data_IF_621566587889
#
_entry.id   IF_621566587889
#
_cell.length_a   1.000
_cell.length_b   1.000
_cell.length_c   1.000
_cell.angle_alpha   90.00
_cell.angle_beta   90.00
_cell.angle_gamma   90.00
#
_symmetry.space_group_name_H-M   'P 1'
#
loop_
_entity.id
_entity.type
_entity.pdbx_description
1 polymer ?
#
# COMPACT_ATOMS: atom_id res chain seq x y z
N UNK A 1 7.73 1.69 -11.97
CA UNK A 1 8.00 2.75 -12.35
C UNK A 1 7.66 3.15 -13.76
N UNK A 2 8.50 2.63 -15.06
CA UNK A 2 8.78 2.91 -16.15
C UNK A 2 7.11 3.02 -17.28
N UNK A 3 6.71 2.32 -16.33
CA UNK A 3 5.11 1.86 -17.08
C UNK A 3 4.14 2.80 -16.80
N UNK A 4 4.42 3.13 -15.23
CA UNK A 4 3.42 3.99 -15.31
C UNK A 4 3.63 5.83 -14.73
N UNK A 5 5.14 5.90 -15.02
CA UNK A 5 5.38 7.28 -14.50
C UNK A 5 5.15 7.55 -13.33
N UNK A 6 4.90 6.82 -12.58
CA UNK A 6 4.61 7.37 -10.78
C UNK A 6 5.83 6.78 -10.18
N UNK A 7 5.68 7.39 -8.77
CA UNK A 7 7.09 6.76 -8.07
C UNK A 7 6.11 5.38 -6.99
N UNK A 8 7.24 4.43 -7.24
CA UNK A 8 6.77 3.00 -7.01
C UNK A 8 8.00 2.65 -5.84
N UNK A 9 6.91 2.44 -4.52
CA UNK A 9 7.93 2.03 -3.27
C UNK A 9 7.39 0.51 -3.02
N UNK A 10 9.01 0.12 -1.98
CA UNK A 10 9.11 -1.19 -1.48
C UNK A 10 8.84 -1.06 -0.22
N UNK A 11 8.38 -1.78 0.79
CA UNK A 11 7.98 -1.62 1.69
C UNK A 11 7.92 -3.07 2.88
N UNK A 12 8.19 -2.84 4.08
CA UNK A 12 7.40 -4.41 5.15
C UNK A 12 6.64 -3.64 6.38
N UNK A 13 6.30 -4.06 7.05
CA UNK A 13 6.15 -3.78 8.10
C UNK A 13 6.68 -4.85 9.10
N UNK A 14 6.91 -3.89 10.31
CA UNK A 14 7.46 -3.84 11.04
C UNK A 14 7.35 -3.42 12.46
N UNK A 15 7.14 -3.70 13.87
CA UNK A 15 6.72 -3.29 14.92
C UNK A 15 5.58 -2.19 14.98
N UNK A 16 4.72 -2.32 13.81
CA UNK A 16 3.20 -1.85 13.77
C UNK A 16 3.66 -0.53 12.73
N UNK A 17 4.97 -0.25 12.25
CA UNK A 17 5.11 0.90 11.17
C UNK A 17 5.73 -0.31 10.09
N UNK A 18 5.34 0.70 9.02
CA UNK A 18 5.77 0.23 7.91
C UNK A 18 6.96 1.21 7.08
N UNK A 19 7.95 0.59 6.82
CA UNK A 19 9.42 1.16 6.69
C UNK A 19 9.36 0.56 4.76
N UNK A 20 9.86 1.84 4.33
CA UNK A 20 10.43 2.35 3.09
C UNK A 20 11.64 1.21 3.37
N UNK A 21 11.61 -0.05 2.38
CA UNK A 21 13.02 -0.46 2.03
C UNK A 21 13.92 0.18 0.32
N UNK A 22 13.04 0.65 -0.75
CA UNK A 22 13.30 0.53 -1.45
C UNK A 22 11.99 1.63 -2.26
N UNK A 23 13.13 2.76 -3.14
CA UNK A 23 12.14 3.62 -3.80
C UNK A 23 12.75 3.86 -5.15
N UNK A 24 11.51 3.95 -6.87
CA UNK A 24 11.98 3.85 -7.81
C UNK A 24 11.20 5.25 -8.13
N UNK A 25 11.92 6.24 -8.32
CA UNK A 25 11.17 7.61 -8.45
C UNK A 25 10.86 7.78 -9.92
N UNK A 26 9.74 8.86 -10.14
CA UNK A 26 9.19 9.15 -11.26
C UNK A 26 9.97 9.95 -11.86
N UNK A 27 10.44 10.32 -13.10
CA UNK A 27 11.02 10.85 -13.99
C UNK A 27 10.28 12.15 -14.21
N UNK A 28 9.55 12.64 -13.48
CA UNK A 28 8.72 13.99 -13.64
C UNK A 28 9.68 14.97 -12.89
N UNK A 29 9.35 16.26 -12.95
CA UNK A 29 10.51 17.04 -12.77
C UNK A 29 9.13 17.70 -11.27
N UNK A 30 8.32 17.24 -10.91
CA UNK A 30 7.41 17.37 -9.74
C UNK A 30 6.80 15.96 -9.40
N UNK A 31 7.56 15.41 -8.53
CA UNK A 31 7.26 14.06 -8.31
C UNK A 31 6.68 13.66 -6.36
N UNK A 32 5.92 12.48 -5.96
CA UNK A 32 6.17 12.27 -4.46
C UNK A 32 7.46 11.63 -4.55
N UNK A 33 7.88 11.67 -3.43
CA UNK A 33 8.93 10.90 -3.10
C UNK A 33 9.62 10.80 -1.72
N UNK A 34 9.99 9.67 -1.12
CA UNK A 34 10.84 9.51 0.39
C UNK A 34 11.69 8.32 0.75
N UNK A 35 12.55 8.87 1.14
CA UNK A 35 14.03 8.12 1.02
C UNK A 35 13.80 6.52 2.08
N UNK A 36 14.20 5.75 1.81
CA UNK A 36 14.38 4.35 2.15
C UNK A 36 14.55 4.97 3.94
N UNK A 37 14.08 4.08 4.62
CA UNK A 37 13.85 4.00 5.88
C UNK A 37 12.75 4.88 6.47
N UNK A 38 12.43 5.47 5.68
CA UNK A 38 10.75 6.52 6.42
C UNK A 38 9.74 5.31 6.67
N UNK A 39 9.43 5.66 7.83
CA UNK A 39 8.05 5.48 8.55
C UNK A 39 6.91 5.66 8.30
N UNK A 40 6.00 4.81 7.78
CA UNK A 40 4.71 5.25 7.72
C UNK A 40 3.53 4.45 8.76
N UNK A 41 2.82 5.20 8.94
CA UNK A 41 1.48 4.41 9.88
C UNK A 41 0.78 3.34 9.43
N UNK A 42 0.56 2.64 10.31
CA UNK A 42 -0.40 1.64 10.11
C UNK A 42 -1.60 2.20 9.11
N UNK A 43 -2.04 3.04 9.70
CA UNK A 43 -3.49 3.41 9.10
C UNK A 43 -3.32 4.49 7.91
N UNK A 44 -2.27 4.26 7.18
CA UNK A 44 -1.87 5.57 6.09
C UNK A 44 -2.79 5.03 4.81
N UNK A 45 -3.34 5.54 4.83
CA UNK A 45 -3.96 5.05 2.94
C UNK A 45 -3.89 3.65 2.13
N UNK A 46 -3.62 3.48 0.97
CA UNK A 46 -3.35 1.85 0.46
C UNK A 46 -2.78 1.11 1.18
N UNK A 47 -1.16 2.15 1.58
CA UNK A 47 -0.02 0.60 2.41
C UNK A 47 -1.08 0.28 3.80
N UNK A 48 -1.81 0.69 4.49
CA UNK A 48 -2.32 0.20 5.86
C UNK A 48 -3.33 -0.39 5.31
N UNK A 49 -3.88 -0.37 4.33
CA UNK A 49 -5.34 -1.41 4.01
C UNK A 49 -4.49 -2.44 3.90
N UNK A 50 -3.55 -2.78 2.91
CA UNK A 50 -3.23 -3.69 2.25
C UNK A 50 -2.63 -4.56 3.69
N UNK A 51 -1.44 -4.49 4.60
CA UNK A 51 -1.25 -4.85 5.78
C UNK A 51 -1.89 -5.23 7.07
N UNK A 52 -2.87 -4.55 6.78
CA UNK A 52 -4.02 -4.61 7.87
C UNK A 52 -5.28 -6.18 7.57
N UNK A 53 -5.26 -5.93 6.33
CA UNK A 53 -5.95 -6.45 5.23
C UNK A 53 -5.01 -8.40 5.78
N UNK A 54 -3.84 -8.42 5.50
CA UNK A 54 -3.15 -9.69 5.45
C UNK A 54 -2.23 -9.97 6.96
N UNK A 55 -2.49 -9.13 8.13
CA UNK A 55 -2.37 -9.44 9.21
C UNK A 55 -3.21 -10.33 9.89
N UNK A 56 -3.34 -11.06 11.02
CA UNK A 56 -4.18 -12.07 11.62
C UNK A 56 -5.26 -11.17 11.60
N UNK A 57 -6.49 -11.53 11.62
CA UNK A 57 -7.58 -10.67 12.03
C UNK A 57 -7.62 -10.10 13.35
N UNK A 58 -7.49 -11.09 14.33
CA UNK A 58 -7.53 -10.67 15.76
C UNK A 58 -6.21 -9.52 15.91
N UNK A 59 -5.23 -9.50 15.49
CA UNK A 59 -4.29 -8.67 15.35
C UNK A 59 -4.29 -7.27 15.12
N UNK A 60 -4.98 -7.21 13.76
CA UNK A 60 -5.39 -5.85 13.21
C UNK A 60 -6.68 -5.42 13.97
N UNK A 61 -7.66 -6.29 14.14
CA UNK A 61 -8.84 -5.63 15.40
C UNK A 61 -8.20 -4.86 16.59
N UNK A 62 -7.29 -5.68 17.20
CA UNK A 62 -7.05 -5.22 18.13
C UNK A 62 -6.13 -4.05 18.07
N UNK A 63 -5.06 -3.69 17.07
CA UNK A 63 -4.67 -2.70 16.73
C UNK A 63 -5.50 -1.12 16.41
N UNK A 64 -6.50 -1.90 15.46
CA UNK A 64 -7.57 -0.95 15.26
C UNK A 64 -8.18 0.02 16.23
N UNK A 65 -8.56 -1.02 17.49
CA UNK A 65 -9.52 -1.06 18.39
C UNK A 65 -8.45 0.09 19.58
N UNK A 66 -6.99 -0.28 19.69
CA UNK A 66 -6.29 0.19 20.52
C UNK A 66 -5.62 1.34 19.94
N UNK A 67 -5.38 1.65 18.84
CA UNK A 67 -5.27 3.04 18.42
C UNK A 67 -5.86 4.01 17.88
N UNK A 68 -7.47 3.74 17.42
CA UNK A 68 -8.22 4.35 16.28
C UNK A 68 -7.86 4.62 14.73
N UNK A 69 -9.02 5.12 14.26
CA UNK A 69 -8.48 5.63 12.90
C UNK A 69 -8.09 6.67 13.04
N UNK A 70 -6.85 7.24 12.49
CA UNK A 70 -6.20 8.75 12.38
C UNK A 70 -7.54 9.47 10.99
N UNK A 71 -7.92 10.98 11.24
CA UNK A 71 -8.11 11.23 9.95
C UNK A 71 -7.71 11.98 9.83
N UNK A 72 -6.56 11.85 8.51
CA UNK A 72 -5.33 12.38 7.90
C UNK A 72 -5.89 13.47 7.01
N UNK A 73 -7.11 13.23 6.17
CA UNK A 73 -7.78 14.19 5.44
C UNK A 73 -9.57 13.98 5.50
N UNK A 74 -10.02 15.38 5.12
CA UNK A 74 -11.63 14.69 4.86
C UNK A 74 -12.19 13.52 3.84
N UNK A 75 -10.99 12.93 3.81
CA UNK A 75 -11.97 11.50 3.05
C UNK A 75 -10.90 10.05 3.77
N UNK A 76 -10.41 10.50 4.70
CA UNK A 76 -10.35 9.28 5.77
C UNK A 76 -11.40 8.49 6.26
N UNK A 77 -11.30 7.51 5.84
CA UNK A 77 -12.06 6.68 6.90
C UNK A 77 -12.00 6.63 8.43
N UNK A 78 -13.02 6.77 9.21
CA UNK A 78 -12.95 7.11 10.42
C UNK A 78 -13.90 6.19 11.23
N UNK A 79 -14.90 5.85 10.36
CA UNK A 79 -15.59 4.63 10.95
C UNK A 79 -15.37 3.74 11.10
N UNK A 80 -15.54 2.74 12.01
CA UNK A 80 -14.48 1.59 12.18
C UNK A 80 -15.23 0.84 11.17
N UNK A 81 -16.20 -0.44 11.32
CA UNK A 81 -16.92 -1.27 10.39
C UNK A 81 -16.81 -0.78 8.75
N UNK A 82 -17.02 0.45 8.72
CA UNK A 82 -16.87 0.77 7.36
C UNK A 82 -15.12 0.66 6.66
N UNK A 83 -14.34 0.93 7.39
CA UNK A 83 -12.73 0.41 7.52
C UNK A 83 -12.80 -0.78 7.45
N UNK A 84 -13.21 -1.61 8.04
CA UNK A 84 -13.33 -3.03 8.58
C UNK A 84 -13.64 -3.90 6.76
N UNK A 85 -14.63 -3.21 6.26
CA UNK A 85 -15.44 -3.63 5.13
C UNK A 85 -14.05 -3.50 4.26
N UNK A 86 -13.69 -2.52 4.10
CA UNK A 86 -12.53 -1.90 2.72
C UNK A 86 -11.51 -2.99 3.06
N UNK A 87 -11.28 -3.57 4.55
CA UNK A 87 -10.05 -4.56 4.66
C UNK A 87 -10.53 -5.95 4.05
N UNK A 88 -11.54 -6.06 3.84
CA UNK A 88 -12.21 -7.54 3.74
C UNK A 88 -12.38 -7.37 2.14
N UNK A 89 -12.57 -6.27 1.29
CA UNK A 89 -12.59 -6.12 -0.02
C UNK A 89 -11.00 -6.14 -0.33
N UNK A 90 -9.97 -5.96 0.38
CA UNK A 90 -8.58 -5.94 -0.19
C UNK A 90 -8.37 -7.60 0.07
N UNK A 91 -8.78 -8.37 0.98
CA UNK A 91 -8.45 -9.54 0.82
C UNK A 91 -8.54 -10.14 -0.45
N UNK A 92 -10.32 -10.22 -0.11
CA UNK A 92 -10.64 -10.57 -1.65
C UNK A 92 -10.08 -10.35 -3.15
N UNK A 93 -10.19 -8.73 -3.26
CA UNK A 93 -8.96 -8.47 -4.38
C UNK A 93 -7.52 -8.27 -4.62
N UNK A 94 -7.26 -8.47 -3.33
CA UNK A 94 -5.52 -8.79 -3.26
C UNK A 94 -5.10 -7.11 -3.56
N UNK A 95 -5.38 -6.11 -3.36
CA UNK A 95 -5.20 -4.75 -3.37
C UNK A 95 -6.09 -3.54 -2.88
N UNK A 96 -5.33 -2.54 -2.36
CA UNK A 96 -5.95 -1.29 -1.92
C UNK A 96 -5.74 -0.12 -2.79
N UNK A 97 -7.05 0.86 -2.74
CA UNK A 97 -6.13 2.01 -2.98
C UNK A 97 -6.64 2.67 -2.33
N UNK A 98 -6.11 4.28 -2.70
CA UNK A 98 -5.86 5.71 -1.72
C UNK A 98 -6.24 6.73 -2.46
N UNK A 99 -7.66 7.44 -2.28
CA UNK A 99 -8.12 9.04 -2.90
C UNK A 99 -8.03 9.58 -2.12
N UNK A 100 -6.85 9.91 -1.91
CA UNK A 100 -6.94 11.57 -1.11
C UNK A 100 -6.88 11.34 -0.05
N UNK A 101 -7.00 9.64 0.89
CA UNK A 101 -7.26 9.08 2.48
C UNK A 101 -5.94 10.07 3.27
N UNK A 102 -5.26 9.26 2.53
CA UNK A 102 -4.16 9.63 3.86
C UNK A 102 -3.45 11.35 3.30
N UNK A 103 -2.71 11.71 2.07
CA UNK A 103 -2.74 13.17 1.76
C UNK A 103 -3.49 13.63 1.13
N UNK A 104 -4.06 14.90 0.82
CA UNK A 104 -4.62 15.30 0.23
C UNK A 104 -4.21 15.78 -1.49
N UNK A 105 -4.79 15.64 -2.49
CA UNK A 105 -4.17 15.97 -3.51
C UNK A 105 -2.87 14.55 -4.12
N UNK A 106 -3.30 13.24 -3.46
CA UNK A 106 -2.39 12.32 -3.58
C UNK A 106 -2.93 11.08 -3.89
N UNK A 107 -2.74 10.09 -4.95
CA UNK A 107 -3.14 8.75 -4.57
C UNK A 107 -2.64 7.94 -4.85
N UNK A 108 -2.76 6.74 -4.57
CA UNK A 108 -1.60 5.47 -4.33
C UNK A 108 -2.55 3.92 -4.28
N UNK A 109 -2.04 3.30 -5.24
CA UNK A 109 -1.81 1.65 -5.15
C UNK A 109 -1.25 1.10 -4.85
N UNK A 110 -1.49 -0.02 -3.92
CA UNK A 110 -1.22 -0.97 -2.95
C UNK A 110 -1.22 -2.60 -3.19
N UNK A 111 -0.20 -3.54 -3.32
CA UNK A 111 -0.08 -4.83 -3.53
C UNK A 111 0.59 -5.78 -2.51
N UNK A 112 0.24 -6.69 -1.97
CA UNK A 112 0.72 -7.18 -0.94
C UNK A 112 1.81 -7.99 -2.16
N UNK A 113 3.01 -8.38 -1.24
CA UNK A 113 4.22 -9.45 -1.99
C UNK A 113 3.98 -10.42 -0.70
N UNK A 114 3.59 -11.31 -1.07
CA UNK A 114 3.92 -12.76 -0.90
C UNK A 114 5.34 -13.72 -0.51
N UNK A 115 5.79 -13.41 0.79
CA UNK A 115 6.78 -13.81 1.26
C UNK A 115 6.60 -15.08 2.35
N UNK A 116 7.73 -16.38 2.11
CA UNK A 116 7.37 -17.61 3.32
C UNK A 116 8.19 -16.81 4.36
N UNK A 117 7.15 -16.98 5.41
CA UNK A 117 7.46 -16.73 6.78
C UNK A 117 6.80 -15.73 7.30
N UNK A 118 6.56 -15.19 8.15
CA UNK A 118 6.07 -13.86 9.08
C UNK A 118 6.16 -12.71 8.72
N UNK A 119 7.30 -11.83 7.67
CA UNK A 119 7.27 -10.82 6.88
C UNK A 119 6.03 -10.38 6.38
N UNK A 120 5.50 -9.37 6.63
CA UNK A 120 4.47 -8.60 5.48
C UNK A 120 5.20 -7.79 4.46
N UNK A 121 5.41 -7.82 3.31
CA UNK A 121 5.95 -6.78 2.04
C UNK A 121 4.92 -6.57 1.41
N UNK A 122 5.10 -5.20 0.83
CA UNK A 122 4.25 -4.64 -0.44
C UNK A 122 4.79 -3.87 -1.18
N UNK A 123 4.44 -3.87 -2.22
CA UNK A 123 4.84 -2.64 -3.61
C UNK A 123 3.48 -1.56 -3.70
N UNK A 124 4.20 -0.42 -3.72
CA UNK A 124 2.54 0.65 -4.22
C UNK A 124 3.25 1.83 -4.93
N UNK A 125 2.55 2.39 -5.71
CA UNK A 125 2.31 3.49 -6.42
C UNK A 125 1.76 4.86 -6.11
N UNK A 126 2.40 5.66 -6.24
CA UNK A 126 1.89 6.64 -5.44
C UNK A 126 2.20 8.21 -6.67
N UNK A 127 1.08 8.96 -6.56
CA UNK A 127 1.41 10.13 -7.59
C UNK A 127 0.25 10.67 -7.04
N UNK A 128 0.26 12.75 -7.64
CA UNK A 128 -0.58 13.40 -7.39
C UNK A 128 -2.21 13.09 -8.18
N UNK A 129 -3.25 13.45 -7.84
CA UNK A 129 -4.41 13.42 -7.86
C UNK A 129 -4.86 13.80 -9.30
N UNK A 130 -4.13 14.83 -9.93
CA UNK A 130 -4.23 15.87 -10.98
C UNK A 130 -3.56 14.69 -12.40
N UNK A 131 -3.03 14.11 -11.63
CA UNK A 131 -1.85 13.11 -13.08
C UNK A 131 -2.70 11.47 -12.81
N UNK A 132 -3.67 11.11 -11.92
CA UNK A 132 -4.02 10.04 -11.63
C UNK A 132 -5.44 9.99 -12.14
N UNK A 133 -5.63 9.86 -13.04
CA UNK A 133 -7.51 9.74 -13.20
C UNK A 133 -7.56 8.44 -13.76
N UNK A 134 -9.41 8.38 -13.38
CA UNK A 134 -10.23 6.90 -12.74
C UNK A 134 -9.12 5.62 -14.05
N UNK A 135 -9.13 5.82 -14.79
CA UNK A 135 -8.54 5.22 -16.05
C UNK A 135 -7.60 4.95 -16.18
N UNK A 136 -6.53 5.60 -15.16
CA UNK A 136 -5.02 5.75 -15.40
C UNK A 136 -4.81 5.02 -13.80
N UNK A 137 -5.88 4.97 -12.68
CA UNK A 137 -6.04 4.11 -11.82
C UNK A 137 -6.49 2.69 -12.20
N UNK A 138 -7.22 2.53 -12.74
CA UNK A 138 -7.20 0.99 -13.48
C UNK A 138 -5.93 0.42 -13.98
N UNK A 139 -5.37 1.43 -14.82
CA UNK A 139 -3.94 0.46 -15.36
C UNK A 139 -2.92 0.52 -14.28
N UNK A 140 -2.74 1.34 -13.16
CA UNK A 140 -2.08 1.28 -12.20
C UNK A 140 -2.36 0.44 -11.26
N UNK A 141 -3.20 0.03 -10.98
CA UNK A 141 -4.12 -1.07 -10.18
C UNK A 141 -3.52 -2.64 -10.81
N UNK A 142 -3.76 -2.80 -12.30
CA UNK A 142 -3.27 -3.94 -12.85
C UNK A 142 -1.87 -4.19 -13.02
N UNK A 143 -1.05 -3.33 -12.94
CA UNK A 143 0.75 -3.52 -13.40
C UNK A 143 0.81 -3.22 -11.71
N UNK A 144 0.78 -2.67 -10.60
CA UNK A 144 0.77 -2.71 -9.25
C UNK A 144 0.86 -4.78 -9.04
N UNK A 145 -0.61 -4.94 -9.40
CA UNK A 145 -0.71 -6.48 -8.82
C UNK A 145 0.19 -7.65 -9.73
N UNK A 146 0.71 -7.15 -10.87
CA UNK A 146 1.53 -7.97 -11.82
C UNK A 146 3.27 -7.42 -11.02
N UNK A 147 3.24 -6.93 -10.59
CA UNK A 147 4.52 -6.26 -9.72
C UNK A 147 4.63 -7.31 -8.84
N UNK A 148 3.63 -7.17 -8.04
CA UNK A 148 3.68 -7.74 -6.80
C UNK A 148 3.91 -9.08 -6.36
N UNK A 149 3.54 -9.88 -7.55
CA UNK A 149 3.25 -11.22 -8.34
C UNK A 149 4.24 -11.58 -8.54
N UNK A 150 5.23 -11.05 -9.42
CA UNK A 150 6.22 -11.08 -10.15
C UNK A 150 7.68 -11.29 -9.24
N UNK A 151 7.42 -10.40 -8.18
CA UNK A 151 8.28 -10.26 -7.18
C UNK A 151 7.72 -11.57 -5.90
N UNK A 152 7.11 -11.81 -5.98
CA UNK A 152 6.39 -12.95 -5.00
C UNK A 152 6.96 -14.43 -5.50
N UNK A 153 6.42 -14.33 -6.94
CA UNK A 153 7.45 -15.89 -7.59
C UNK A 153 8.59 -15.71 -7.48
N UNK A 154 9.66 -14.72 -7.39
CA UNK A 154 10.82 -14.30 -7.72
C UNK A 154 11.53 -15.43 -6.16
N UNK A 155 10.75 -14.45 -5.48
CA UNK A 155 11.34 -14.85 -3.99
C UNK A 155 10.75 -16.23 -3.90
N UNK A 156 9.69 -16.70 -3.96
CA UNK A 156 9.58 -18.15 -4.01
C UNK A 156 10.55 -18.83 -4.39
N UNK A 157 11.18 -18.83 -5.99
CA UNK A 157 12.21 -19.73 -6.96
C UNK A 157 13.47 -19.30 -5.59
N UNK A 158 13.87 -18.50 -5.28
CA UNK A 158 15.30 -18.45 -4.60
C UNK A 158 15.48 -19.10 -3.68
N UNK A 159 14.27 -19.21 -3.03
CA UNK A 159 14.13 -20.07 -1.56
C UNK A 159 14.07 -21.74 -1.99
N UNK A 160 13.76 -22.25 -3.24
CA UNK A 160 14.00 -23.74 -3.61
C UNK A 160 15.40 -24.39 -3.70
N UNK A 161 15.76 -22.94 -4.27
CA UNK A 161 18.31 -23.42 -4.37
C UNK A 161 19.00 -23.43 -2.90
#
# INVERSE_FOLDING_TARGET
MEETDETVFLGILKDDHIFILDVAESTKELKITSPSGTKIPLTAGATGKVFLAYMEEKSTLRYLTANGLVKYTENSITDLDRYLQEIEEVREKGFATDREEYLQGVKAVAALIRTEGPVLAAVWVVGFSSSITEDKMGYIVERTCKAADAISQDLMRRQEQ
#
